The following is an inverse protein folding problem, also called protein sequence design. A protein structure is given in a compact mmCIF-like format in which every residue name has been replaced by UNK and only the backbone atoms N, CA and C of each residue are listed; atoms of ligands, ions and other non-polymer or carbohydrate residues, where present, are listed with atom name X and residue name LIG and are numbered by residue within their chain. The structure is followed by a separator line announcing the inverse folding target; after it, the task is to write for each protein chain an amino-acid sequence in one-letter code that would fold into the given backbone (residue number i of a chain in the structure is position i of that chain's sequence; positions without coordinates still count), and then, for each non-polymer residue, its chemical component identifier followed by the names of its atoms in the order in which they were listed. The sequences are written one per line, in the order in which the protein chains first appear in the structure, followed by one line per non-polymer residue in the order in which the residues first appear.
data_IF_160038937948
#
_entry.id   IF_160038937948
#
_cell.length_a   1.000
_cell.length_b   1.000
_cell.length_c   1.000
_cell.angle_alpha   90.00
_cell.angle_beta   90.00
_cell.angle_gamma   90.00
#
_symmetry.space_group_name_H-M   'P 1'
#
loop_
_entity.id
_entity.type
_entity.pdbx_description
1 polymer ?
#
# COMPACT_ATOMS: atom_id res chain seq x y z
N UNK A 1 -3.50 27.64 -20.21
CA UNK A 1 -3.74 27.62 -18.63
C UNK A 1 -2.76 26.71 -18.04
N UNK A 2 -1.84 26.80 -16.88
CA UNK A 2 -1.34 25.82 -16.21
C UNK A 2 -2.91 26.16 -15.31
N UNK A 3 -2.96 25.03 -14.80
CA UNK A 3 -3.77 24.13 -13.99
C UNK A 3 -3.54 24.21 -12.51
N UNK A 4 -3.97 25.25 -11.76
CA UNK A 4 -3.43 25.26 -10.41
C UNK A 4 -4.30 23.83 -9.43
N UNK A 5 -3.84 22.21 -9.34
CA UNK A 5 -3.87 21.42 -8.64
C UNK A 5 -4.26 22.01 -7.35
N UNK A 6 -5.28 21.72 -6.49
CA UNK A 6 -5.45 21.48 -4.18
C UNK A 6 -4.00 20.36 -4.65
N UNK A 7 -3.26 20.77 -3.81
CA UNK A 7 -2.66 19.82 -2.65
C UNK A 7 -3.39 18.68 -1.93
N UNK A 8 -3.51 17.22 -2.45
CA UNK A 8 -3.73 16.54 -1.86
C UNK A 8 -3.40 15.77 -0.68
N UNK A 9 -3.67 15.16 0.77
CA UNK A 9 -3.24 14.55 1.53
C UNK A 9 -3.85 12.91 1.20
N UNK A 10 -3.74 11.78 1.02
CA UNK A 10 -4.36 10.63 0.96
C UNK A 10 -4.50 9.69 2.21
N UNK A 11 -4.99 9.52 3.19
CA UNK A 11 -4.89 8.82 4.33
C UNK A 11 -5.32 7.47 3.85
N UNK A 12 -4.47 6.59 4.26
CA UNK A 12 -4.83 4.82 4.35
C UNK A 12 -4.12 4.00 5.32
N UNK A 13 -4.42 3.26 5.77
CA UNK A 13 -4.15 2.26 6.41
C UNK A 13 -3.52 1.21 6.33
N UNK A 14 -3.16 1.09 4.78
CA UNK A 14 -2.09 0.34 4.16
C UNK A 14 -1.67 0.80 2.39
N UNK A 15 -0.62 0.85 2.25
CA UNK A 15 0.14 0.65 0.96
C UNK A 15 0.49 -0.16 0.28
N UNK A 16 0.87 -0.73 -0.60
CA UNK A 16 1.35 -1.92 -1.57
C UNK A 16 2.40 -0.41 -2.26
N UNK A 17 3.59 -0.53 -1.35
CA UNK A 17 4.49 0.16 -2.47
C UNK A 17 5.26 -0.75 -3.11
N UNK A 18 5.92 -2.05 -2.02
CA UNK A 18 6.77 -2.86 -2.22
C UNK A 18 6.46 -4.09 -1.53
N UNK A 19 7.02 -4.81 -2.15
CA UNK A 19 6.32 -6.45 -2.07
C UNK A 19 6.86 -6.66 -0.33
N UNK A 20 8.74 -6.30 -0.29
CA UNK A 20 9.23 -7.17 1.11
C UNK A 20 8.77 -5.76 2.64
N UNK A 21 7.35 -4.35 1.95
CA UNK A 21 7.34 -3.81 3.11
C UNK A 21 6.10 -4.14 3.69
N UNK A 22 6.06 -4.29 5.31
CA UNK A 22 4.79 -4.74 5.64
C UNK A 22 4.06 -3.54 5.77
N UNK A 23 3.36 -3.11 4.87
CA UNK A 23 2.65 -1.85 4.66
C UNK A 23 0.98 -2.46 4.59
N UNK A 24 1.20 -3.75 3.93
CA UNK A 24 -0.26 -3.69 3.29
C UNK A 24 -0.60 -5.85 3.44
N UNK A 25 -2.08 -6.09 3.30
CA UNK A 25 -2.21 -7.15 3.65
C UNK A 25 -3.43 -7.32 2.62
N UNK A 26 -3.77 -6.50 1.73
CA UNK A 26 -4.52 -7.17 0.72
C UNK A 26 -4.95 -5.73 0.18
N UNK A 27 -6.34 -6.06 -1.29
CA UNK A 27 -6.66 -4.78 -1.90
C UNK A 27 -6.96 -3.77 -1.76
N UNK A 28 -7.17 -2.85 -0.44
CA UNK A 28 -7.07 -1.91 0.62
C UNK A 28 -5.21 -1.13 -0.20
N UNK A 29 -4.38 -2.10 0.55
CA UNK A 29 -2.97 -1.72 -0.04
C UNK A 29 -2.59 -1.49 -1.27
N UNK A 30 -3.16 -2.75 -2.21
CA UNK A 30 -2.89 -2.18 -3.41
C UNK A 30 -3.75 -1.69 -4.31
N UNK A 31 -5.08 -1.02 -4.22
CA UNK A 31 -5.56 0.03 -4.39
C UNK A 31 -4.47 1.40 -4.36
N UNK A 32 -4.41 1.60 -2.90
CA UNK A 32 -4.00 2.57 -2.02
C UNK A 32 -2.83 2.96 -3.19
N UNK A 33 -1.51 1.79 -2.80
CA UNK A 33 -0.53 2.08 -4.50
C UNK A 33 -0.22 2.18 -5.22
N UNK A 34 -1.26 1.51 -6.28
CA UNK A 34 -1.56 2.07 -7.51
C UNK A 34 -1.97 3.23 -7.63
N UNK A 35 -2.37 3.97 -6.54
CA UNK A 35 -3.30 5.31 -7.32
C UNK A 35 -2.33 6.17 -6.56
N UNK A 36 -0.98 6.03 -5.70
CA UNK A 36 0.12 6.74 -5.31
C UNK A 36 0.92 6.51 -6.98
N UNK A 37 0.96 5.47 -7.56
CA UNK A 37 1.84 5.31 -8.57
C UNK A 37 1.35 6.31 -9.65
N UNK A 38 -0.21 5.92 -9.90
CA UNK A 38 -0.77 7.41 -10.90
C UNK A 38 -0.14 8.77 -11.04
N UNK A 39 -0.44 9.02 -9.21
CA UNK A 39 -0.37 10.32 -8.92
C UNK A 39 1.24 11.00 -8.73
N UNK A 40 1.93 9.74 -9.10
CA UNK A 40 3.37 10.30 -9.36
C UNK A 40 3.53 9.95 -10.78
N UNK A 41 3.16 9.20 -11.39
CA UNK A 41 3.16 9.08 -12.99
C UNK A 41 2.70 10.44 -13.92
N UNK A 42 1.52 10.90 -13.52
CA UNK A 42 0.87 12.05 -14.33
C UNK A 42 1.55 13.44 -13.26
N UNK A 43 2.35 13.32 -12.10
CA UNK A 43 2.94 14.38 -11.46
C UNK A 43 1.71 15.39 -10.77
N UNK A 44 0.52 14.54 -10.31
CA UNK A 44 -0.77 15.43 -9.21
C UNK A 44 0.59 15.15 -7.67
N UNK A 45 0.09 17.01 -7.88
CA UNK A 45 0.67 17.17 -5.98
C UNK A 45 -0.63 15.77 -4.98
N UNK A 46 -0.24 15.01 -4.59
CA UNK A 46 -0.70 14.33 -3.83
C UNK A 46 0.58 13.51 -3.05
N UNK A 47 0.20 13.88 -1.75
CA UNK A 47 1.10 12.76 -0.47
C UNK A 47 0.18 11.51 0.29
N UNK A 48 0.82 10.45 0.41
CA UNK A 48 0.27 9.59 1.13
C UNK A 48 0.86 9.56 2.76
N UNK A 49 -0.48 9.29 3.37
CA UNK A 49 0.15 9.15 4.76
C UNK A 49 -0.95 8.23 5.28
N UNK A 50 0.01 7.31 6.54
CA UNK A 50 -0.12 5.82 6.81
C UNK A 50 0.87 5.57 7.94
N UNK A 51 0.57 4.43 8.08
CA UNK A 51 1.43 3.68 9.50
C UNK A 51 2.16 2.69 9.04
N UNK A 52 3.45 2.74 9.62
CA UNK A 52 4.36 1.41 9.63
C UNK A 52 4.18 0.78 10.06
N UNK A 53 3.90 -0.24 9.64
CA UNK A 53 3.83 -1.72 10.50
C UNK A 53 5.02 -2.20 11.10
N UNK A 54 4.76 -2.38 12.68
CA UNK A 54 5.96 -3.00 12.74
C UNK A 54 5.99 -4.72 13.00
N UNK A 55 5.00 -5.13 12.60
CA UNK A 55 4.80 -6.79 12.41
C UNK A 55 4.40 -7.12 11.27
N UNK A 56 3.79 -6.82 10.62
CA UNK A 56 3.00 -6.78 8.95
C UNK A 56 1.73 -7.32 9.27
N UNK A 57 1.16 -7.71 8.04
CA UNK A 57 0.30 -8.94 7.88
C UNK A 57 0.40 -10.52 8.04
N UNK A 58 -0.02 -11.35 9.38
CA UNK A 58 0.77 -12.58 9.59
C UNK A 58 1.61 -13.19 8.26
N UNK A 59 2.72 -13.87 8.67
CA UNK A 59 3.22 -14.67 7.52
C UNK A 59 2.72 -15.92 7.10
N UNK A 60 2.39 -16.25 6.43
CA UNK A 60 0.84 -17.20 6.28
C UNK A 60 1.89 -18.62 5.54
N UNK A 61 1.91 -19.86 6.41
CA UNK A 61 2.57 -20.86 6.14
C UNK A 61 1.58 -22.31 5.65
N UNK A 62 2.55 -23.23 5.09
CA UNK A 62 1.84 -24.44 4.80
C UNK A 62 2.75 -26.00 5.64
N UNK A 63 2.06 -26.46 6.48
CA UNK A 63 2.66 -27.69 7.25
C UNK A 63 3.25 -28.34 6.39
N UNK A 64 4.69 -28.71 6.09
CA UNK A 64 4.85 -29.67 4.59
C UNK A 64 4.98 -30.92 5.30
N UNK A 65 4.41 -31.83 6.17
CA UNK A 65 4.04 -32.88 6.56
C UNK A 65 2.49 -33.49 5.96
N UNK A 66 1.57 -32.56 6.76
CA UNK A 66 0.77 -32.38 6.65
C UNK A 66 -0.93 -31.68 5.48
N UNK A 67 0.09 -30.74 5.27
CA UNK A 67 -0.15 -29.84 4.02
C UNK A 67 -1.68 -28.96 4.25
N UNK A 68 -1.83 -28.74 5.28
CA UNK A 68 -2.72 -28.06 6.03
C UNK A 68 -2.09 -26.40 6.25
N UNK A 69 -2.88 -25.22 6.29
CA UNK A 69 -2.26 -24.00 6.41
C UNK A 69 -2.00 -23.70 7.73
N UNK A 70 -1.20 -22.47 9.10
CA UNK A 70 -1.37 -22.51 9.66
C UNK A 70 -1.48 -21.30 9.55
#
# INVERSE_FOLDING_TARGET
MMINLPNVAYFSMEYAIENDVKLYAGGLGILAGDYLKEACDNNYPLIGIGIKWKQGYGDQMIDKETGIPY
#
